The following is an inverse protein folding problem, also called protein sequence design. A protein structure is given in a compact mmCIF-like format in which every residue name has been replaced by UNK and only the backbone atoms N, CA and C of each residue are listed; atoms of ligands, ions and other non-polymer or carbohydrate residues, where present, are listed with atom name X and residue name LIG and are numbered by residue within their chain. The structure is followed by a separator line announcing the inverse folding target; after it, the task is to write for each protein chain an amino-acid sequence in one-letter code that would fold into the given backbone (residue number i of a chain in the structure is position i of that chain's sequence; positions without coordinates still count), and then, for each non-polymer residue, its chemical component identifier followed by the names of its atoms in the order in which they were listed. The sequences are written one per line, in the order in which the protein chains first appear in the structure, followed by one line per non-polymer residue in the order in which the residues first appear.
data_IF_367770666108
#
_entry.id   IF_367770666108
#
_cell.length_a   1.000
_cell.length_b   1.000
_cell.length_c   1.000
_cell.angle_alpha   90.00
_cell.angle_beta   90.00
_cell.angle_gamma   90.00
#
_symmetry.space_group_name_H-M   'P 1'
#
loop_
_entity.id
_entity.type
_entity.pdbx_description
1 polymer ?
#
# COMPACT_ATOMS: atom_id res chain seq x y z
N UNK A 1 -32.57 19.10 -7.77
CA UNK A 1 -31.35 18.47 -7.65
C UNK A 1 -31.42 17.23 -7.61
N UNK A 2 -31.18 15.49 -7.76
CA UNK A 2 -31.34 14.67 -7.83
C UNK A 2 -30.24 13.94 -6.64
N UNK A 3 -30.66 13.06 -6.46
CA UNK A 3 -29.61 12.42 -5.74
C UNK A 3 -28.25 12.38 -6.32
N UNK A 4 -28.12 12.17 -7.20
CA UNK A 4 -27.04 11.24 -8.30
C UNK A 4 -26.26 12.59 -9.04
N UNK A 5 -26.65 13.69 -8.56
CA UNK A 5 -26.31 15.08 -9.24
C UNK A 5 -24.71 15.37 -8.82
N UNK A 6 -23.63 15.70 -9.64
CA UNK A 6 -22.39 15.62 -9.00
C UNK A 6 -22.25 16.76 -8.12
N UNK A 7 -21.38 16.58 -7.30
CA UNK A 7 -21.14 17.30 -6.12
C UNK A 7 -19.95 16.99 -5.53
N UNK A 8 -19.41 17.64 -4.97
CA UNK A 8 -17.75 17.46 -4.20
C UNK A 8 -18.21 16.77 -2.57
N UNK A 9 -17.62 16.02 -2.71
CA UNK A 9 -17.53 14.78 -1.16
C UNK A 9 -16.32 14.91 -0.04
N UNK A 10 -16.62 15.19 0.78
CA UNK A 10 -15.58 15.53 2.36
C UNK A 10 -15.64 13.98 2.99
N UNK A 11 -14.48 13.34 3.11
CA UNK A 11 -14.42 12.16 3.82
C UNK A 11 -13.23 12.91 5.16
N UNK A 12 -13.75 12.58 6.55
CA UNK A 12 -13.37 13.52 7.76
C UNK A 12 -12.49 12.43 8.08
N UNK A 13 -10.75 12.70 8.34
CA UNK A 13 -9.74 11.59 8.83
C UNK A 13 -10.15 11.44 10.47
N UNK A 14 -9.46 10.07 11.06
CA UNK A 14 -9.84 9.63 12.30
C UNK A 14 -11.18 9.05 12.34
N UNK A 15 -11.58 8.68 11.23
CA UNK A 15 -12.93 7.87 11.17
C UNK A 15 -12.89 6.43 10.48
N UNK A 16 -13.02 4.96 11.58
CA UNK A 16 -12.94 3.93 10.30
C UNK A 16 -11.26 3.57 10.14
N UNK A 17 -11.18 2.49 10.51
CA UNK A 17 -9.92 1.91 9.66
C UNK A 17 -10.32 0.48 9.43
N UNK A 18 -9.56 -0.35 8.54
CA UNK A 18 -9.70 -1.64 8.37
C UNK A 18 -8.60 -2.48 7.93
N UNK A 19 -9.03 -3.54 8.01
CA UNK A 19 -7.77 -4.73 7.87
C UNK A 19 -7.27 -5.02 6.17
N UNK A 20 -6.41 -4.95 5.42
CA UNK A 20 -6.38 -5.05 4.05
C UNK A 20 -6.19 -6.58 3.99
N UNK A 21 -6.42 -7.20 2.60
CA UNK A 21 -6.13 -8.52 2.60
C UNK A 21 -3.89 -8.77 2.59
N UNK A 22 -3.58 -7.90 2.21
CA UNK A 22 -2.33 -7.48 2.41
C UNK A 22 -1.84 -7.64 4.19
N UNK A 23 -2.83 -7.86 4.83
CA UNK A 23 -2.18 -7.92 5.95
C UNK A 23 -1.98 -6.01 7.10
N UNK A 24 -2.46 -5.52 6.60
CA UNK A 24 -1.85 -4.09 7.23
C UNK A 24 -3.31 -3.50 7.55
N UNK A 25 -3.30 -2.28 8.04
CA UNK A 25 -3.90 -1.34 8.89
C UNK A 25 -4.49 -0.18 7.33
N UNK A 26 -5.43 -0.20 7.46
CA UNK A 26 -5.92 1.25 6.36
C UNK A 26 -7.01 2.06 6.87
N UNK A 27 -6.46 3.63 6.20
CA UNK A 27 -7.82 4.38 7.08
C UNK A 27 -8.51 4.50 5.39
N UNK A 28 -9.74 4.13 4.87
CA UNK A 28 -10.68 4.06 4.00
C UNK A 28 -10.55 5.85 3.61
N UNK A 29 -10.08 6.49 3.29
CA UNK A 29 -10.31 7.75 2.61
C UNK A 29 -11.17 7.98 1.52
N UNK A 30 -11.05 7.63 0.17
CA UNK A 30 -11.63 8.25 -0.77
C UNK A 30 -11.87 6.89 -1.90
N UNK A 31 -13.36 6.42 -1.76
CA UNK A 31 -13.55 4.86 -2.35
C UNK A 31 -14.93 5.10 -2.81
N UNK A 32 -15.56 4.08 -3.66
CA UNK A 32 -17.05 3.93 -3.95
C UNK A 32 -17.96 4.26 -2.71
N UNK A 33 -17.70 3.67 -1.59
CA UNK A 33 -18.26 3.45 -0.99
C UNK A 33 -18.04 4.66 0.33
N UNK A 34 -17.00 5.51 0.16
CA UNK A 34 -17.06 6.51 0.94
C UNK A 34 -17.55 7.78 0.24
N UNK A 35 -17.57 8.26 -1.05
CA UNK A 35 -17.26 9.19 -1.56
C UNK A 35 -18.29 9.04 -2.97
N UNK A 36 -18.25 7.70 -3.36
CA UNK A 36 -19.10 7.53 -4.49
C UNK A 36 -18.22 7.93 -5.79
N UNK A 37 -16.57 7.34 -5.51
CA UNK A 37 -16.00 8.05 -6.52
C UNK A 37 -16.16 6.11 -7.54
N UNK A 38 -16.15 6.38 -8.73
CA UNK A 38 -16.36 5.98 -9.97
C UNK A 38 -14.92 5.11 -10.42
N UNK A 39 -13.14 5.55 -10.06
CA UNK A 39 -12.46 5.32 -11.15
C UNK A 39 -11.15 5.12 -10.44
N UNK A 40 -11.22 5.25 -9.40
CA UNK A 40 -10.40 6.21 -7.68
C UNK A 40 -10.50 5.33 -6.59
N UNK A 41 -9.47 5.36 -5.47
CA UNK A 41 -9.77 5.06 -4.47
C UNK A 41 -8.44 5.91 -3.92
N UNK A 42 -7.90 6.38 -2.89
CA UNK A 42 -7.30 6.57 -2.34
C UNK A 42 -7.41 7.00 -0.78
N UNK A 43 -6.26 6.14 -0.18
CA UNK A 43 -6.19 6.30 1.39
C UNK A 43 -5.02 5.93 1.83
N UNK A 44 -5.02 6.08 3.32
CA UNK A 44 -3.83 6.33 4.27
C UNK A 44 -3.34 4.37 4.68
N UNK A 45 -1.98 4.49 4.53
CA UNK A 45 -1.47 2.68 5.08
C UNK A 45 -0.72 3.23 6.21
N UNK A 46 -1.04 2.47 7.24
CA UNK A 46 0.23 2.71 8.50
C UNK A 46 0.69 0.73 8.72
N UNK A 47 2.02 1.12 8.52
CA UNK A 47 2.59 -0.04 8.69
C UNK A 47 3.45 0.24 9.90
N UNK A 48 3.17 -0.86 11.14
CA UNK A 48 3.87 -0.44 12.60
C UNK A 48 5.64 -1.25 12.30
N UNK A 49 6.22 -0.50 13.06
CA UNK A 49 7.55 -0.88 13.63
C UNK A 49 7.97 -2.38 13.04
N UNK A 50 8.80 -3.29 12.40
CA UNK A 50 9.00 -4.44 12.03
C UNK A 50 7.88 -5.13 11.29
N UNK A 51 6.47 -4.24 10.69
CA UNK A 51 5.33 -5.00 10.07
C UNK A 51 6.18 -5.16 8.74
N UNK A 52 5.39 -6.05 8.09
CA UNK A 52 5.19 -5.76 6.60
C UNK A 52 3.78 -6.68 6.08
N UNK A 53 3.58 -6.43 4.43
CA UNK A 53 2.48 -6.96 4.42
C UNK A 53 2.47 -8.37 3.73
N UNK A 54 1.75 -8.91 3.38
CA UNK A 54 1.50 -10.44 2.36
C UNK A 54 2.05 -10.11 1.20
N UNK A 55 2.99 -10.61 0.60
CA UNK A 55 2.58 -10.86 -0.51
C UNK A 55 2.30 -11.04 -1.87
N UNK A 56 1.62 -9.65 -2.77
CA UNK A 56 0.86 -9.69 -3.47
C UNK A 56 0.86 -8.84 -4.38
N UNK A 57 -0.18 -8.86 -5.62
CA UNK A 57 -0.64 -7.94 -6.98
C UNK A 57 -1.36 -7.80 -7.08
N UNK A 58 -1.99 -6.53 -7.80
CA UNK A 58 -3.67 -5.95 -7.96
C UNK A 58 -3.64 -6.56 -9.55
N UNK A 59 -4.57 -7.23 -9.91
CA UNK A 59 -4.78 -7.65 -11.15
C UNK A 59 -4.83 -6.60 -12.70
N UNK A 60 -5.68 -5.73 -11.69
CA UNK A 60 -6.67 -5.04 -13.05
C UNK A 60 -5.94 -3.37 -12.45
N UNK A 61 -5.80 -2.68 -11.89
CA UNK A 61 -5.40 -1.56 -11.32
C UNK A 61 -3.57 -1.41 -11.13
N UNK A 62 -3.60 -0.10 -11.27
CA UNK A 62 -2.42 0.19 -10.84
C UNK A 62 -2.53 1.24 -9.93
N UNK A 63 -0.95 1.13 -9.01
CA UNK A 63 -1.17 2.01 -7.55
C UNK A 63 0.03 3.29 -7.84
N UNK A 64 0.08 4.28 -7.36
CA UNK A 64 0.75 5.30 -6.85
C UNK A 64 1.17 5.38 -5.42
N UNK A 65 2.00 5.17 -4.50
CA UNK A 65 2.01 5.51 -3.08
C UNK A 65 2.84 6.39 -3.07
N UNK A 66 2.97 7.68 -2.06
CA UNK A 66 3.96 8.35 -1.50
C UNK A 66 4.00 8.32 -0.02
N UNK A 67 5.55 8.15 0.44
CA UNK A 67 5.99 7.78 1.56
C UNK A 67 5.20 8.88 2.40
N UNK A 68 4.66 9.22 3.65
CA UNK A 68 4.82 10.51 3.82
C UNK A 68 5.99 10.77 4.96
N UNK A 69 6.35 9.15 6.11
CA UNK A 69 7.25 9.53 6.81
C UNK A 69 7.42 7.91 6.95
N UNK A 70 8.57 7.78 7.78
CA UNK A 70 9.60 6.30 8.34
C UNK A 70 10.22 6.31 6.73
N UNK A 71 10.76 4.44 6.98
CA UNK A 71 11.44 3.98 5.75
C UNK A 71 10.62 2.64 5.34
N UNK A 72 10.86 2.18 3.75
CA UNK A 72 10.55 1.20 3.95
C UNK A 72 11.55 0.40 2.77
N UNK A 73 11.27 -0.96 3.27
CA UNK A 73 11.94 -1.74 1.96
C UNK A 73 10.96 -2.22 1.19
N UNK A 74 10.66 -2.20 -0.51
CA UNK A 74 10.07 -2.43 -1.23
C UNK A 74 10.37 -3.24 -2.26
N UNK A 75 10.12 -4.62 -1.61
CA UNK A 75 10.27 -5.84 -2.80
C UNK A 75 9.38 -5.70 -3.46
N UNK A 76 9.80 -6.60 -5.13
CA UNK A 76 8.60 -6.27 -6.16
C UNK A 76 9.31 -7.22 -7.55
N UNK A 77 8.30 -7.72 -8.25
CA UNK A 77 9.05 -8.27 -9.45
C UNK A 77 8.69 -9.35 -8.94
N UNK A 78 9.09 -10.31 -10.86
CA UNK A 78 9.31 -11.69 -10.11
C UNK A 78 10.16 -12.33 -9.11
N UNK A 79 9.53 -13.54 -8.49
CA UNK A 79 10.06 -13.84 -7.10
C UNK A 79 10.60 -12.58 -6.25
N UNK A 80 10.25 -11.63 -6.19
CA UNK A 80 10.76 -10.66 -5.41
C UNK A 80 12.25 -10.03 -5.48
N UNK A 81 12.52 -10.23 -6.37
CA UNK A 81 13.95 -10.05 -6.25
C UNK A 81 14.52 -8.56 -6.48
N UNK A 82 13.45 -7.40 -6.85
CA UNK A 82 14.01 -6.19 -7.08
C UNK A 82 13.67 -5.73 -6.22
N UNK A 83 14.40 -4.34 -5.63
CA UNK A 83 14.48 -3.96 -4.30
C UNK A 83 14.84 -2.42 -4.44
N UNK A 84 13.84 -1.61 -3.62
CA UNK A 84 14.07 -0.22 -3.20
C UNK A 84 13.67 0.02 -1.45
N UNK A 85 14.57 0.85 -1.38
CA UNK A 85 14.96 1.54 0.19
C UNK A 85 14.25 2.96 -0.61
N UNK A 86 12.88 2.65 0.68
CA UNK A 86 12.21 4.43 0.22
C UNK A 86 12.35 4.95 1.70
N UNK A 87 12.27 6.38 1.73
CA UNK A 87 12.28 7.33 2.61
C UNK A 87 11.35 8.27 2.50
N UNK A 88 10.75 9.18 3.74
CA UNK A 88 10.07 9.88 3.43
C UNK A 88 9.88 11.12 2.35
N UNK A 89 9.11 11.15 1.85
CA UNK A 89 9.45 11.89 0.19
C UNK A 89 8.99 11.35 -0.90
N UNK A 90 9.30 10.32 -0.90
CA UNK A 90 9.43 9.03 -2.10
C UNK A 90 8.20 8.69 -2.31
N UNK A 91 8.04 8.75 -3.82
CA UNK A 91 7.17 8.35 -4.48
C UNK A 91 7.50 6.55 -5.03
N UNK A 92 6.33 6.18 -5.22
CA UNK A 92 6.27 4.35 -5.59
C UNK A 92 5.12 4.56 -6.96
N UNK A 93 5.25 3.71 -8.00
CA UNK A 93 5.13 3.70 -9.18
C UNK A 93 4.43 1.95 -9.28
N UNK A 94 3.34 1.41 -8.71
CA UNK A 94 3.20 0.01 -9.06
C UNK A 94 2.38 -0.23 -10.22
N UNK A 95 2.54 -0.67 -11.43
CA UNK A 95 2.37 -1.30 -12.45
C UNK A 95 1.07 -2.22 -12.17
N UNK A 96 0.06 -2.85 -12.94
CA UNK A 96 -0.98 -4.07 -12.65
C UNK A 96 -0.11 -5.34 -12.44
N UNK A 97 -0.67 -5.80 -12.03
CA UNK A 97 0.19 -7.33 -12.44
C UNK A 97 1.49 -7.71 -11.73
N UNK A 98 1.95 -7.18 -11.27
CA UNK A 98 3.47 -6.77 -10.63
C UNK A 98 3.73 -7.19 -9.01
N UNK A 99 3.72 -8.73 -8.59
CA UNK A 99 4.09 -8.40 -7.79
C UNK A 99 5.01 -7.61 -6.36
N UNK A 100 4.17 -7.72 -5.10
CA UNK A 100 5.25 -6.69 -4.58
C UNK A 100 4.61 -7.15 -3.14
N UNK A 101 6.14 -6.54 -2.35
CA UNK A 101 5.41 -6.76 -0.73
C UNK A 101 6.58 -5.73 -0.09
N UNK A 102 5.95 -4.62 0.55
CA UNK A 102 6.31 -3.47 1.55
C UNK A 102 6.49 -4.52 2.42
N UNK A 103 7.98 -3.47 3.16
CA UNK A 103 8.46 -3.69 4.55
C UNK A 103 8.74 -2.36 5.12
N UNK A 104 8.44 -2.52 6.84
CA UNK A 104 8.69 -1.57 7.40
C UNK A 104 10.36 -1.86 7.83
N UNK A 105 11.39 -0.65 7.49
CA UNK A 105 12.83 -0.84 7.61
C UNK A 105 13.08 -0.69 9.14
N UNK A 106 12.19 -0.09 9.72
CA UNK A 106 12.40 0.09 11.12
C UNK A 106 11.85 -0.61 12.65
N UNK A 107 12.78 -0.89 13.30
CA UNK A 107 11.86 -2.04 14.10
C UNK A 107 11.95 -1.18 15.62
N UNK A 108 11.47 0.69 15.23
CA UNK A 108 11.21 1.19 16.55
C UNK A 108 9.96 2.69 16.09
N UNK A 109 10.14 2.84 14.94
CA UNK A 109 9.33 3.88 13.83
C UNK A 109 8.16 3.09 13.34
N UNK A 110 6.39 3.76 13.00
CA UNK A 110 5.62 3.29 12.24
C UNK A 110 6.65 3.96 10.74
N UNK A 111 5.78 3.24 9.61
CA UNK A 111 6.11 4.12 8.30
C UNK A 111 4.10 4.43 7.76
N UNK A 112 4.20 5.54 7.41
CA UNK A 112 3.02 5.99 6.47
C UNK A 112 2.82 6.17 5.43
N UNK A 113 1.79 5.89 4.44
CA UNK A 113 1.73 6.08 2.92
C UNK A 113 0.73 6.46 2.73
N UNK A 114 0.83 7.37 2.01
CA UNK A 114 -0.58 7.86 1.16
C UNK A 114 -0.79 6.77 -0.40
N UNK A 115 -1.95 5.72 -0.50
CA UNK A 115 -2.05 4.92 -1.86
C UNK A 115 -3.41 5.27 -2.48
N UNK A 116 -2.73 5.71 -3.68
CA UNK A 116 -4.32 5.76 -5.00
C UNK A 116 -3.47 4.65 -5.92
N UNK A 117 -5.31 4.31 -6.24
CA UNK A 117 -5.47 3.05 -6.88
C UNK A 117 -6.70 3.31 -8.82
N UNK A 118 -6.17 3.24 -9.05
CA UNK A 118 -7.45 3.41 -10.35
C UNK A 118 -8.39 2.30 -10.16
N UNK A 119 -9.04 1.97 -8.82
CA UNK A 119 -10.23 1.34 -9.04
C UNK A 119 -11.19 2.27 -7.81
N UNK A 120 -12.41 1.84 -7.83
CA UNK A 120 -13.01 2.69 -6.50
C UNK A 120 -13.07 1.76 -5.40
N UNK A 121 -12.69 0.49 -5.83
CA UNK A 121 -12.63 -0.40 -4.23
C UNK A 121 -11.60 -1.18 -4.24
N UNK A 122 -11.38 -0.51 -3.01
CA UNK A 122 -9.82 -0.51 -2.17
C UNK A 122 -9.05 -2.19 -2.68
N UNK A 123 -10.31 -2.78 -2.44
CA UNK A 123 -9.61 -4.08 -1.91
C UNK A 123 -9.69 -5.03 -3.32
N UNK A 124 -10.17 -4.64 -4.42
CA UNK A 124 -10.32 -4.93 -5.86
C UNK A 124 -9.34 -5.61 -6.47
N UNK A 125 -9.16 -7.13 -7.09
CA UNK A 125 -8.34 -7.43 -7.32
C UNK A 125 -6.90 -7.74 -6.94
N UNK A 126 -7.13 -7.57 -5.72
CA UNK A 126 -5.83 -8.60 -4.87
C UNK A 126 -5.81 -9.54 -4.83
N UNK A 127 -4.32 -9.81 -5.95
CA UNK A 127 -4.02 -11.46 -5.53
C UNK A 127 -3.00 -11.76 -4.47
N UNK A 128 -3.14 -12.50 -3.35
CA UNK A 128 -2.41 -12.96 -2.22
C UNK A 128 -1.07 -13.77 -3.12
N UNK A 129 -0.05 -13.83 -2.79
CA UNK A 129 0.97 -14.68 -3.45
C UNK A 129 1.65 -15.67 -2.62
N UNK A 130 0.99 -16.35 -1.44
CA UNK A 130 1.05 -16.86 -0.28
C UNK A 130 3.37 -17.66 -0.32
N UNK A 131 3.26 -17.93 -1.80
CA UNK A 131 4.57 -18.78 -2.07
C UNK A 131 5.75 -17.92 -1.97
N UNK A 132 5.50 -16.29 -2.12
CA UNK A 132 6.52 -15.55 -2.44
C UNK A 132 6.84 -14.70 -0.86
N UNK A 133 5.62 -15.53 0.58
CA UNK A 133 6.17 -14.64 1.34
C UNK A 133 7.01 -14.97 2.15
N UNK A 134 7.71 -15.83 2.55
CA UNK A 134 8.50 -16.72 2.92
C UNK A 134 10.10 -17.03 2.24
N UNK A 135 9.72 -16.32 1.35
CA UNK A 135 11.67 -16.48 0.13
C UNK A 135 12.53 -15.55 1.31
N UNK A 136 13.88 -16.75 1.11
CA UNK A 136 14.62 -16.29 2.42
C UNK A 136 15.34 -14.57 2.31
N UNK A 137 15.99 -14.02 0.94
CA UNK A 137 16.15 -12.87 0.87
C UNK A 137 15.69 -11.70 1.49
N UNK A 138 14.04 -11.97 2.04
CA UNK A 138 13.16 -10.77 2.09
C UNK A 138 14.04 -10.51 3.85
N UNK A 139 14.36 -11.24 4.70
CA UNK A 139 14.26 -11.60 5.60
C UNK A 139 16.09 -10.84 6.69
N UNK A 140 16.80 -10.09 5.03
CA UNK A 140 17.87 -9.38 5.29
C UNK A 140 17.93 -8.25 4.01
N UNK A 141 17.05 -7.84 4.02
CA UNK A 141 17.08 -7.12 2.64
C UNK A 141 18.42 -6.16 2.52
N UNK A 142 18.80 -5.55 1.32
CA UNK A 142 19.76 -5.08 1.16
C UNK A 142 20.29 -3.57 1.59
N UNK A 143 21.41 -3.42 2.45
CA UNK A 143 21.38 -2.17 2.80
C UNK A 143 20.71 -1.68 4.03
N UNK A 144 20.02 -2.73 4.73
CA UNK A 144 19.37 -2.81 5.99
C UNK A 144 20.72 -2.55 7.30
N UNK A 145 21.08 -3.90 6.88
CA UNK A 145 22.72 -4.12 8.28
C UNK A 145 23.49 -2.33 8.22
N UNK A 146 23.46 -2.03 6.86
CA UNK A 146 24.68 -0.76 7.13
C UNK A 146 24.06 0.16 7.82
N UNK A 147 22.71 0.62 7.76
CA UNK A 147 21.92 1.97 8.16
C UNK A 147 21.76 1.39 9.73
N UNK A 148 21.85 0.44 10.16
CA UNK A 148 21.85 -0.44 11.83
C UNK A 148 20.66 0.46 12.47
#
# INVERSE_FOLDING_TARGET
MTENSPTCRVVRGGSGSYEGRQGLTYFEGISAQTAGAQRLCFHLLTVPPGGRARAHLHANHESAVYLIEGTADMWYGEGLREHDRLFGGDFVYIPAGVPHLPVNASDSQPARALIARTDPNEQESVVLLPELDALPHLTQPPGRAETG
#
